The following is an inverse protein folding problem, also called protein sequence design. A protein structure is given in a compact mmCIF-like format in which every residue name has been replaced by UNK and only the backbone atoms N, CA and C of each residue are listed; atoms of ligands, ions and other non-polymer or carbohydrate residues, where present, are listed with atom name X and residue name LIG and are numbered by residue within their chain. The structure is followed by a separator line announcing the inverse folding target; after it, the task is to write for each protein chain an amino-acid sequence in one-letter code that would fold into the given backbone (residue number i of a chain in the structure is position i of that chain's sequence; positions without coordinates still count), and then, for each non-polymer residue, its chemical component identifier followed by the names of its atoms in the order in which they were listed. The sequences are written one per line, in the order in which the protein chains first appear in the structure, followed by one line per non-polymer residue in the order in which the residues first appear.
data_IF_729638503779
#
_entry.id   IF_729638503779
#
_cell.length_a   1.000
_cell.length_b   1.000
_cell.length_c   1.000
_cell.angle_alpha   90.00
_cell.angle_beta   90.00
_cell.angle_gamma   90.00
#
_symmetry.space_group_name_H-M   'P 1'
#
loop_
_entity.id
_entity.type
_entity.pdbx_description
1 polymer ?
#
# COMPACT_ATOMS: atom_id res chain seq x y z
N UNK A 1 43.67 -7.90 -9.19
CA UNK A 1 42.26 -8.15 -8.49
C UNK A 1 41.24 -7.71 -9.20
N UNK A 2 40.07 -8.32 -9.06
CA UNK A 2 39.02 -8.02 -10.03
C UNK A 2 38.18 -6.63 -9.21
N UNK A 3 37.68 -6.24 -9.97
CA UNK A 3 36.88 -4.80 -9.48
C UNK A 3 35.43 -5.38 -9.29
N UNK A 4 34.98 -6.63 -10.03
CA UNK A 4 33.83 -7.44 -9.41
C UNK A 4 33.90 -7.97 -7.91
N UNK A 5 34.99 -8.12 -7.25
CA UNK A 5 34.86 -8.36 -6.02
C UNK A 5 34.04 -7.57 -4.85
N UNK A 6 34.91 -6.28 -4.86
CA UNK A 6 35.11 -5.32 -4.48
C UNK A 6 33.36 -4.95 -4.13
N UNK A 7 32.98 -4.40 -5.69
CA UNK A 7 31.57 -4.17 -5.51
C UNK A 7 30.67 -4.91 -4.83
N UNK A 8 30.73 -6.40 -5.00
CA UNK A 8 29.83 -7.11 -4.65
C UNK A 8 29.76 -7.30 -2.87
N UNK A 9 30.71 -7.04 -2.61
CA UNK A 9 31.42 -6.53 -1.06
C UNK A 9 30.58 -5.58 -0.54
N UNK A 10 31.26 -4.27 -1.06
CA UNK A 10 29.99 -3.21 -0.98
C UNK A 10 29.03 -2.85 -0.66
N UNK A 11 28.08 -3.78 -1.53
CA UNK A 11 26.56 -3.91 -1.96
C UNK A 11 25.94 -4.86 -0.91
N UNK A 12 26.76 -6.03 -0.36
CA UNK A 12 26.40 -6.91 1.03
C UNK A 12 26.34 -6.05 2.21
N UNK A 13 27.70 -5.14 2.63
CA UNK A 13 27.73 -4.41 3.28
C UNK A 13 26.96 -3.38 3.41
N UNK A 14 26.23 -2.31 2.59
CA UNK A 14 25.31 -1.75 2.75
C UNK A 14 24.07 -2.55 2.78
N UNK A 15 23.75 -3.01 2.81
CA UNK A 15 22.56 -4.09 2.95
C UNK A 15 21.81 -4.77 4.53
N UNK A 16 23.49 -5.02 4.78
CA UNK A 16 23.38 -5.68 6.49
C UNK A 16 23.53 -4.56 7.32
N UNK A 17 24.19 -3.27 6.59
CA UNK A 17 23.81 -2.09 7.45
C UNK A 17 22.72 -1.57 8.00
N UNK A 18 21.74 -1.71 6.73
CA UNK A 18 20.19 -1.10 6.73
C UNK A 18 19.34 -2.16 7.47
N UNK A 19 19.48 -3.37 7.11
CA UNK A 19 18.41 -4.52 8.20
C UNK A 19 18.88 -4.13 9.79
N UNK A 20 20.02 -3.78 9.63
CA UNK A 20 20.66 -3.36 11.52
C UNK A 20 19.76 -1.78 12.01
N UNK A 21 20.19 -1.29 11.07
CA UNK A 21 19.42 -0.02 11.19
C UNK A 21 17.97 -0.06 11.65
N UNK A 22 17.18 -0.46 10.57
CA UNK A 22 15.38 -0.85 10.71
C UNK A 22 15.03 -1.84 11.79
N UNK A 23 15.79 -2.77 12.19
CA UNK A 23 15.60 -3.34 13.65
C UNK A 23 15.77 -2.38 14.98
N UNK A 24 16.85 -1.40 15.12
CA UNK A 24 17.08 -0.39 16.02
C UNK A 24 16.36 0.51 15.81
N UNK A 25 15.69 0.64 14.73
CA UNK A 25 14.15 1.62 14.83
C UNK A 25 13.12 1.06 14.87
N UNK A 26 12.83 -0.08 14.92
CA UNK A 26 12.09 -0.97 15.52
C UNK A 26 11.78 -1.09 17.08
N UNK A 27 13.14 -1.81 17.37
CA UNK A 27 13.30 -1.38 18.63
C UNK A 27 12.92 -0.30 19.69
N UNK A 28 13.44 0.67 19.50
CA UNK A 28 13.13 2.16 19.70
C UNK A 28 11.71 2.12 19.60
N UNK A 29 10.96 2.21 18.38
CA UNK A 29 9.39 2.50 18.44
C UNK A 29 8.76 1.49 19.01
N UNK A 30 8.76 0.40 19.42
CA UNK A 30 8.54 -0.71 20.60
C UNK A 30 8.82 -0.13 22.14
N UNK A 31 10.33 0.60 22.42
CA UNK A 31 10.41 0.54 23.49
C UNK A 31 9.64 1.99 24.01
N UNK A 32 9.38 2.96 23.01
CA UNK A 32 8.72 4.16 23.08
C UNK A 32 7.26 3.97 23.73
N UNK A 33 7.10 4.44 25.10
CA UNK A 33 5.97 4.67 26.07
C UNK A 33 5.42 6.51 25.50
N UNK A 34 4.45 5.96 25.19
CA UNK A 34 3.73 7.02 24.83
C UNK A 34 2.72 7.93 25.49
N UNK A 35 2.68 8.48 26.71
CA UNK A 35 1.74 9.11 27.31
C UNK A 35 0.72 9.39 26.77
N UNK A 36 -0.60 9.13 27.06
CA UNK A 36 -1.69 9.51 26.51
C UNK A 36 -2.45 8.80 25.33
N UNK A 37 -1.13 8.42 24.33
CA UNK A 37 -0.99 7.85 22.98
C UNK A 37 -1.94 6.21 23.11
N UNK A 38 -2.98 6.07 22.29
CA UNK A 38 -3.28 5.34 22.23
C UNK A 38 -2.36 3.91 20.92
N UNK A 39 -2.07 3.07 21.47
CA UNK A 39 -1.05 2.32 21.00
C UNK A 39 -1.36 1.69 19.35
N UNK A 40 -2.43 1.73 19.37
CA UNK A 40 -3.20 1.14 17.98
C UNK A 40 -3.05 2.64 16.55
N UNK A 41 -3.26 3.64 16.95
CA UNK A 41 -2.97 4.84 16.38
C UNK A 41 -1.56 4.73 15.26
N UNK A 42 -0.99 4.33 16.39
CA UNK A 42 0.82 4.20 15.85
C UNK A 42 1.29 2.81 14.84
N UNK A 43 0.19 2.76 13.80
CA UNK A 43 0.51 1.62 12.85
C UNK A 43 2.00 1.09 12.64
N UNK A 44 2.96 0.69 13.94
CA UNK A 44 3.96 0.90 13.18
C UNK A 44 4.89 -0.30 12.56
N UNK A 45 4.52 -1.16 12.35
CA UNK A 45 4.50 -2.31 11.34
C UNK A 45 4.57 -1.41 9.77
N UNK A 46 3.49 -0.79 9.53
CA UNK A 46 3.07 -0.67 8.42
C UNK A 46 4.41 0.88 8.13
N UNK A 47 4.63 1.54 9.08
CA UNK A 47 5.54 2.65 9.28
C UNK A 47 7.01 2.10 8.40
N UNK A 48 7.54 0.60 9.05
CA UNK A 48 8.44 0.04 9.02
C UNK A 48 8.62 -0.40 7.80
N UNK A 49 7.64 -0.90 7.13
CA UNK A 49 7.36 -1.47 5.94
C UNK A 49 7.82 -0.42 4.94
N UNK A 50 6.75 0.78 5.03
CA UNK A 50 7.02 1.95 4.21
C UNK A 50 8.88 2.51 4.15
N UNK A 51 9.51 1.83 5.41
CA UNK A 51 10.61 2.92 5.85
C UNK A 51 11.77 1.70 4.32
N UNK A 52 11.40 0.25 4.98
CA UNK A 52 12.02 -0.70 4.14
C UNK A 52 11.53 -0.64 2.57
N UNK A 53 10.33 -0.07 2.18
CA UNK A 53 10.63 0.22 0.92
C UNK A 53 11.05 1.32 0.33
N UNK A 54 11.17 2.54 1.36
CA UNK A 54 12.13 3.27 0.72
C UNK A 54 13.75 3.44 0.28
N UNK A 55 13.85 2.24 1.00
CA UNK A 55 14.98 1.59 1.00
C UNK A 55 15.78 1.14 0.18
N UNK A 56 14.76 0.16 -0.19
CA UNK A 56 14.35 -0.99 -1.47
C UNK A 56 14.75 0.21 -2.91
N UNK A 57 14.47 1.09 -2.82
CA UNK A 57 14.34 2.14 -4.08
C UNK A 57 15.67 3.13 -4.25
N UNK A 58 16.46 1.98 -4.91
CA UNK A 58 17.60 2.36 -5.09
C UNK A 58 18.00 3.36 -5.88
N UNK A 59 18.78 4.99 -5.97
CA UNK A 59 18.77 6.14 -6.80
C UNK A 59 17.44 7.10 -6.55
N UNK A 60 16.97 6.52 -6.20
CA UNK A 60 16.08 8.13 -5.26
C UNK A 60 16.33 8.71 -4.16
N UNK A 61 17.15 10.33 -4.28
CA UNK A 61 17.52 10.89 -3.70
C UNK A 61 16.82 11.10 -2.68
N UNK A 62 15.11 11.34 -2.89
CA UNK A 62 14.40 11.93 -1.69
C UNK A 62 13.44 10.25 -1.34
N UNK A 63 13.82 8.93 -1.48
CA UNK A 63 13.93 7.94 -0.88
C UNK A 63 14.93 7.93 0.32
N UNK A 64 16.18 8.84 0.09
CA UNK A 64 16.72 8.65 0.96
C UNK A 64 16.71 9.51 2.00
N UNK A 65 16.16 10.93 1.82
CA UNK A 65 15.77 11.79 3.09
C UNK A 65 14.76 11.65 3.53
N UNK A 66 13.85 11.07 2.74
CA UNK A 66 12.22 10.64 4.01
C UNK A 66 13.15 9.08 4.81
N UNK A 67 14.24 8.81 4.46
CA UNK A 67 14.26 7.07 5.15
C UNK A 67 14.91 7.41 6.45
N UNK A 68 16.36 8.70 6.43
CA UNK A 68 16.90 9.46 7.34
C UNK A 68 15.58 10.42 8.22
N UNK A 69 14.62 10.43 7.70
CA UNK A 69 13.54 11.46 8.66
C UNK A 69 12.98 10.27 9.53
N UNK A 70 12.71 9.10 9.06
CA UNK A 70 12.49 8.26 9.42
C UNK A 70 13.12 7.71 10.83
N UNK A 71 14.20 7.38 10.81
CA UNK A 71 15.06 7.29 11.29
C UNK A 71 15.60 8.14 12.71
N UNK A 72 15.62 9.09 12.47
CA UNK A 72 16.05 10.19 13.07
C UNK A 72 14.52 10.61 13.99
N UNK A 73 13.21 10.61 13.38
CA UNK A 73 11.73 10.31 13.95
C UNK A 73 12.00 8.81 15.11
N UNK A 74 12.42 7.72 14.88
CA UNK A 74 12.21 6.80 15.63
C UNK A 74 13.52 7.10 16.94
N UNK A 75 14.68 7.92 16.94
CA UNK A 75 15.81 7.78 17.99
C UNK A 75 15.28 9.32 18.59
N UNK A 76 14.22 9.80 18.72
CA UNK A 76 13.22 10.95 19.30
C UNK A 76 12.94 10.42 20.77
N UNK A 77 13.71 11.10 21.86
CA UNK A 77 13.72 10.63 23.17
C UNK A 77 12.02 11.49 23.54
N UNK A 78 10.62 10.56 24.03
CA UNK A 78 9.55 11.36 24.21
C UNK A 78 9.33 10.72 25.87
N UNK A 79 9.71 12.36 27.02
CA UNK A 79 9.79 12.03 28.05
C UNK A 79 8.22 12.54 28.42
N UNK A 80 7.56 13.45 28.33
CA UNK A 80 6.03 14.43 28.58
C UNK A 80 5.06 14.07 27.59
N UNK A 81 3.62 14.44 27.75
CA UNK A 81 2.96 15.11 26.63
C UNK A 81 2.93 15.93 25.58
N UNK A 82 3.44 16.86 26.36
CA UNK A 82 3.82 17.74 24.75
C UNK A 82 4.89 17.13 23.63
N UNK A 83 5.64 16.83 24.46
CA UNK A 83 6.30 15.49 23.19
C UNK A 83 6.01 14.60 22.54
N UNK A 84 5.11 13.81 23.18
CA UNK A 84 4.04 12.70 22.40
C UNK A 84 3.52 13.47 21.48
N UNK A 85 2.30 14.78 21.45
CA UNK A 85 1.79 15.12 20.25
C UNK A 85 2.38 16.02 19.60
N UNK A 86 3.67 16.28 19.73
CA UNK A 86 5.07 16.88 18.67
C UNK A 86 5.37 15.35 17.51
N UNK A 87 5.87 14.29 18.41
CA UNK A 87 5.92 13.29 17.75
C UNK A 87 4.69 12.61 16.66
N UNK A 88 3.40 12.93 17.10
CA UNK A 88 2.69 11.95 16.56
C UNK A 88 2.49 13.63 15.66
N UNK A 89 2.07 14.45 15.27
CA UNK A 89 2.19 15.19 14.34
C UNK A 89 3.35 15.28 13.42
N UNK A 90 4.51 14.82 13.82
CA UNK A 90 5.77 14.53 12.67
C UNK A 90 5.61 13.15 11.84
N UNK A 91 5.10 12.23 13.04
CA UNK A 91 4.94 10.94 12.35
C UNK A 91 3.76 10.69 11.11
N UNK A 92 2.87 11.27 11.62
CA UNK A 92 1.55 11.70 10.60
C UNK A 92 1.82 12.31 9.42
N UNK A 93 2.92 13.27 9.62
CA UNK A 93 3.25 14.02 7.93
C UNK A 93 4.23 13.22 7.34
N UNK A 94 5.45 12.66 8.20
CA UNK A 94 5.98 12.19 7.48
C UNK A 94 5.41 10.46 6.96
N UNK A 95 4.36 10.11 7.71
CA UNK A 95 3.80 8.74 6.71
C UNK A 95 3.45 9.73 5.43
N UNK A 96 2.15 10.63 5.41
CA UNK A 96 1.69 10.94 4.07
C UNK A 96 2.79 11.49 3.60
N UNK A 97 4.03 11.86 3.64
CA UNK A 97 4.84 12.63 3.04
C UNK A 97 5.69 10.95 2.18
N UNK A 98 5.84 9.95 3.14
CA UNK A 98 6.52 8.98 2.76
C UNK A 98 5.79 8.05 1.50
N UNK A 99 4.19 7.94 2.39
CA UNK A 99 2.91 7.20 1.23
C UNK A 99 2.78 8.01 -0.14
N UNK A 100 2.73 9.49 -0.15
CA UNK A 100 2.30 10.22 -1.29
C UNK A 100 3.62 9.77 -2.38
N UNK A 101 4.72 9.96 -1.81
CA UNK A 101 6.35 9.96 -3.03
C UNK A 101 6.11 8.38 -3.25
N UNK A 102 6.24 7.23 -2.51
CA UNK A 102 6.16 5.91 -2.74
C UNK A 102 5.21 5.47 -4.07
N UNK A 103 3.94 6.43 -3.93
CA UNK A 103 2.53 5.89 -4.65
C UNK A 103 2.52 6.49 -5.92
N UNK A 104 3.24 8.05 -5.86
CA UNK A 104 3.42 8.97 -6.89
C UNK A 104 4.50 9.26 -7.95
N UNK A 105 5.94 8.42 -6.99
CA UNK A 105 7.23 8.20 -7.96
C UNK A 105 7.65 6.63 -8.56
N UNK A 106 7.34 5.95 -7.45
CA UNK A 106 7.60 4.50 -8.01
C UNK A 106 6.63 3.68 -7.86
N UNK A 107 5.41 4.32 -7.69
CA UNK A 107 3.93 3.21 -8.45
C UNK A 107 3.69 2.21 -6.95
N UNK A 108 4.10 2.15 -6.19
CA UNK A 108 3.62 1.57 -4.77
C UNK A 108 1.86 2.05 -4.81
N UNK A 109 1.17 0.65 -4.51
CA UNK A 109 -0.06 0.76 -3.88
C UNK A 109 -0.44 -0.03 -2.92
N UNK A 110 -2.16 0.22 -2.03
CA UNK A 110 -2.15 0.34 -1.05
C UNK A 110 -2.96 -1.36 -1.21
N UNK A 111 -2.59 -2.35 -0.26
CA UNK A 111 -3.15 -3.50 -0.13
C UNK A 111 -4.65 -3.77 -0.44
N UNK A 112 -5.72 -4.52 -1.82
CA UNK A 112 -6.69 -4.50 -2.54
C UNK A 112 -7.11 -3.31 -3.07
N UNK A 113 -6.18 -2.77 -3.39
CA UNK A 113 -6.16 -1.56 -4.67
C UNK A 113 -7.18 -1.52 -5.80
N UNK A 114 -6.58 -2.31 -6.37
CA UNK A 114 -7.19 -2.94 -7.46
C UNK A 114 -8.27 -4.02 -7.17
N UNK A 115 -8.59 -4.90 -6.59
CA UNK A 115 -9.57 -5.66 -6.10
C UNK A 115 -10.81 -4.78 -5.78
N UNK A 116 -10.55 -3.63 -4.86
CA UNK A 116 -11.89 -2.58 -4.81
C UNK A 116 -12.46 -1.93 -5.87
N UNK A 117 -11.09 -1.37 -6.82
CA UNK A 117 -11.02 -0.18 -7.98
C UNK A 117 -12.11 -1.19 -9.18
N UNK A 118 -11.61 -2.57 -9.65
CA UNK A 118 -12.45 -3.24 -10.33
C UNK A 118 -13.70 -3.91 -9.33
N UNK A 119 -13.83 -4.34 -8.98
CA UNK A 119 -15.34 -4.96 -8.66
C UNK A 119 -16.07 -3.84 -8.84
N UNK A 120 -15.85 -2.24 -8.26
CA UNK A 120 -16.75 -1.19 -8.26
C UNK A 120 -16.98 -0.99 -10.15
N UNK A 121 -16.12 -0.68 -10.97
CA UNK A 121 -15.78 -0.93 -12.40
C UNK A 121 -16.85 -1.95 -12.96
N UNK A 122 -16.17 -3.53 -12.77
CA UNK A 122 -16.90 -4.28 -13.56
C UNK A 122 -18.21 -4.33 -12.44
N UNK A 123 -18.72 -4.20 -11.79
CA UNK A 123 -20.27 -4.37 -10.77
C UNK A 123 -21.16 -3.39 -11.88
N UNK A 124 -20.52 -1.72 -12.24
CA UNK A 124 -21.35 -0.94 -12.95
C UNK A 124 -21.06 -1.50 -14.32
N UNK A 125 -20.24 -1.63 -14.78
CA UNK A 125 -20.58 -2.34 -15.87
C UNK A 125 -21.11 -3.28 -16.71
N UNK A 126 -21.20 -4.38 -15.73
CA UNK A 126 -22.06 -5.92 -15.68
C UNK A 126 -23.51 -5.01 -15.70
N UNK A 127 -23.80 -4.27 -14.44
CA UNK A 127 -25.38 -3.95 -14.31
C UNK A 127 -25.56 -3.46 -15.68
N UNK A 128 -25.08 -2.33 -16.60
CA UNK A 128 -24.92 -1.52 -17.25
C UNK A 128 -25.17 -2.55 -18.79
N UNK A 129 -24.34 -3.71 -18.90
CA UNK A 129 -24.92 -4.99 -20.02
C UNK A 129 -25.91 -5.40 -19.57
N UNK A 130 -26.31 -6.31 -18.40
CA UNK A 130 -27.25 -6.56 -18.06
C UNK A 130 -28.60 -5.87 -18.77
N UNK A 131 -28.77 -4.86 -17.80
CA UNK A 131 -30.11 -3.94 -18.83
C UNK A 131 -29.83 -3.69 -20.38
N UNK A 132 -28.72 -3.69 -21.02
CA UNK A 132 -28.58 -3.60 -22.59
C UNK A 132 -29.21 -4.93 -22.99
N UNK A 133 -28.74 -6.33 -22.83
CA UNK A 133 -29.54 -7.36 -23.01
C UNK A 133 -30.78 -7.70 -22.92
N UNK A 134 -31.16 -7.05 -21.44
CA UNK A 134 -32.87 -7.35 -21.97
C UNK A 134 -33.23 -6.14 -22.78
N UNK A 135 -32.86 -5.11 -22.42
CA UNK A 135 -33.28 -3.81 -23.87
C UNK A 135 -33.30 -4.80 -25.01
N UNK A 136 -32.06 -5.18 -25.25
CA UNK A 136 -32.23 -5.96 -26.96
C UNK A 136 -33.24 -6.83 -27.22
N UNK A 137 -33.13 -7.94 -26.26
CA UNK A 137 -33.98 -9.18 -26.31
C UNK A 137 -35.61 -8.63 -26.09
N UNK A 138 -36.08 -7.70 -25.46
CA UNK A 138 -37.24 -7.40 -25.69
C UNK A 138 -37.45 -6.74 -26.81
N UNK A 139 -36.54 -5.69 -27.80
CA UNK A 139 -37.16 -5.45 -28.89
C UNK A 139 -36.91 -6.17 -29.82
N UNK A 140 -36.64 -7.88 -29.91
CA UNK A 140 -36.35 -8.87 -31.00
C UNK A 140 -37.28 -9.53 -30.81
N UNK A 141 -38.35 -9.10 -29.33
CA UNK A 141 -39.47 -10.30 -29.63
C UNK A 141 -38.93 -11.43 -28.33
N UNK A 142 -38.01 -11.32 -28.06
CA UNK A 142 -37.65 -12.66 -27.11
C UNK A 142 -38.20 -11.89 -25.07
N UNK A 143 -39.20 -11.58 -25.65
CA UNK A 143 -39.92 -11.25 -24.27
C UNK A 143 -39.83 -12.52 -23.25
N UNK A 144 -38.91 -12.29 -22.27
CA UNK A 144 -39.29 -13.35 -20.81
C UNK A 144 -38.39 -12.90 -19.38
N UNK A 145 -37.17 -11.46 -19.54
CA UNK A 145 -36.67 -11.53 -18.62
C UNK A 145 -36.89 -10.13 -18.28
N UNK A 146 -37.38 -9.94 -17.06
CA UNK A 146 -37.06 -8.53 -16.57
C UNK A 146 -36.09 -7.88 -16.34
N UNK A 147 -36.82 -6.43 -15.77
CA UNK A 147 -35.58 -5.15 -16.36
C UNK A 147 -34.59 -5.81 -14.54
N UNK A 148 -35.24 -5.88 -13.58
CA UNK A 148 -34.57 -5.55 -12.64
C UNK A 148 -33.83 -7.21 -12.94
N UNK A 149 -34.49 -8.38 -13.28
CA UNK A 149 -33.62 -9.85 -13.21
C UNK A 149 -31.89 -9.85 -14.16
N UNK A 150 -32.19 -8.75 -15.32
CA UNK A 150 -30.76 -8.61 -16.26
C UNK A 150 -30.22 -7.67 -15.28
N UNK A 151 -30.16 -6.67 -14.68
CA UNK A 151 -29.72 -5.99 -13.81
C UNK A 151 -28.64 -6.99 -12.70
N UNK A 152 -29.64 -7.68 -12.22
CA UNK A 152 -29.12 -8.60 -10.36
C UNK A 152 -28.05 -9.57 -11.80
N UNK A 153 -28.22 -9.90 -12.53
CA UNK A 153 -27.47 -11.35 -13.20
C UNK A 153 -26.47 -10.24 -13.85
N UNK A 154 -26.25 -9.40 -14.39
CA UNK A 154 -25.35 -8.08 -14.73
C UNK A 154 -24.55 -7.57 -13.56
N UNK A 155 -25.37 -7.98 -12.39
CA UNK A 155 -24.23 -7.04 -11.12
C UNK A 155 -23.63 -8.56 -10.59
N UNK A 156 -24.04 -9.46 -10.79
CA UNK A 156 -23.40 -10.29 -9.78
C UNK A 156 -22.29 -11.01 -10.55
N UNK A 157 -22.27 -10.65 -11.93
CA UNK A 157 -21.55 -11.48 -13.13
C UNK A 157 -20.33 -10.65 -13.01
N UNK A 158 -20.63 -9.26 -13.62
CA UNK A 158 -19.46 -8.11 -13.07
C UNK A 158 -18.75 -8.03 -11.94
N UNK A 159 -19.62 -8.56 -10.51
CA UNK A 159 -18.72 -8.28 -9.26
C UNK A 159 -18.47 -9.37 -9.52
N UNK A 160 -18.23 -11.03 -9.49
CA UNK A 160 -17.41 -11.95 -9.49
C UNK A 160 -15.99 -11.75 -10.21
N UNK A 161 -16.32 -11.26 -11.97
CA UNK A 161 -15.19 -10.87 -12.58
C UNK A 161 -14.33 -9.99 -12.00
N UNK A 162 -14.62 -8.50 -11.39
CA UNK A 162 -13.70 -7.27 -10.69
C UNK A 162 -13.25 -8.24 -9.70
N UNK A 163 -13.78 -8.93 -8.75
CA UNK A 163 -13.16 -9.77 -7.86
C UNK A 163 -11.75 -10.46 -8.64
N UNK A 164 -12.30 -11.85 -9.30
CA UNK A 164 -10.83 -12.78 -9.68
C UNK A 164 -9.61 -11.54 -10.44
N UNK A 165 -10.17 -10.29 -11.35
CA UNK A 165 -9.30 -9.83 -12.03
C UNK A 165 -8.65 -8.72 -11.43
N UNK A 166 -9.60 -8.52 -9.84
CA UNK A 166 -8.84 -7.46 -9.59
C UNK A 166 -7.76 -8.13 -8.46
N UNK A 167 -8.08 -9.57 -8.15
CA UNK A 167 -7.28 -10.05 -6.91
C UNK A 167 -5.82 -10.64 -7.87
N UNK A 168 -6.14 -10.91 -9.04
CA UNK A 168 -5.24 -11.57 -9.44
C UNK A 168 -3.92 -10.41 -9.93
N UNK A 169 -4.44 -8.97 -10.27
CA UNK A 169 -3.44 -7.54 -10.00
C UNK A 169 -3.35 -7.69 -8.78
N UNK A 170 -3.39 -7.86 -7.73
CA UNK A 170 -3.37 -7.01 -6.28
C UNK A 170 -1.97 -8.05 -6.26
N UNK A 171 -2.12 -9.30 -6.76
CA UNK A 171 -1.15 -10.71 -6.40
C UNK A 171 -0.07 -10.27 -7.12
N UNK A 172 -0.14 -9.80 -8.83
CA UNK A 172 0.78 -9.26 -9.19
C UNK A 172 1.82 -8.61 -8.66
N UNK A 173 0.90 -7.19 -8.34
CA UNK A 173 1.58 -6.14 -7.71
C UNK A 173 2.30 -6.40 -6.30
N UNK A 174 1.62 -7.32 -5.56
CA UNK A 174 2.62 -8.16 -4.02
C UNK A 174 3.65 -8.73 -4.60
N UNK A 175 3.73 -9.62 -6.10
CA UNK A 175 4.96 -10.43 -6.05
C UNK A 175 5.80 -9.69 -6.52
N UNK A 176 5.81 -8.38 -7.34
CA UNK A 176 6.57 -7.58 -7.82
C UNK A 176 7.07 -6.63 -7.00
N UNK A 177 6.82 -6.86 -4.94
CA UNK A 177 6.79 -6.03 -4.29
C UNK A 177 6.67 -4.66 -4.16
N UNK A 178 5.61 -4.20 -5.12
CA UNK A 178 5.14 -2.74 -4.91
C UNK A 178 4.09 -2.27 -4.49
N UNK A 179 3.32 -3.62 -2.98
CA UNK A 179 2.38 -3.17 -1.89
C UNK A 179 2.87 -2.39 -0.32
N UNK A 180 2.67 -1.32 -0.29
CA UNK A 180 2.82 -0.28 0.76
C UNK A 180 3.08 -0.90 1.81
N UNK A 181 2.00 -1.45 2.34
CA UNK A 181 2.25 -2.46 3.92
C UNK A 181 1.62 -3.97 3.33
N UNK A 182 1.98 -5.12 3.73
CA UNK A 182 1.05 -6.41 4.06
C UNK A 182 -0.15 -5.62 4.86
N UNK A 183 -1.45 -6.64 4.29
CA UNK A 183 -2.55 -6.17 4.77
C UNK A 183 -3.02 -7.34 5.97
#
# INVERSE_FOLDING_TARGET
MSFHGLFLYLHLRNEYAMDDRLKTMEEGLRKMKLPGMKAWYLRLDRFLKMTENLLSEKGCRECTVLAEEAFTLSDMEVKDKQQAEVFEMKYVSLTQRITGHLKEVHGYRLPNHYLSLYTVIFMVAGTMAGLLVVYLGRSAGLGGWSWQLGGLVGFVAGLATGRILGNRKDREMSRDGKTLYEG
#
